data_IF_144826992986
#
_entry.id   IF_144826992986
#
_cell.length_a   1.000
_cell.length_b   1.000
_cell.length_c   1.000
_cell.angle_alpha   90.00
_cell.angle_beta   90.00
_cell.angle_gamma   90.00
#
_symmetry.space_group_name_H-M   'P 1'
#
loop_
_entity.id
_entity.type
_entity.pdbx_description
1 polymer ?
#
# COMPACT_ATOMS: atom_id res chain seq x y z
N UNK A 1 -11.34 15.99 13.96
CA UNK A 1 -9.73 15.92 13.81
C UNK A 1 -9.47 15.42 12.60
N UNK A 2 -9.17 15.69 11.21
CA UNK A 2 -8.23 14.55 10.52
C UNK A 2 -7.50 13.54 10.72
N UNK A 3 -8.23 11.97 11.11
CA UNK A 3 -7.03 10.78 11.36
C UNK A 3 -6.11 11.32 10.27
N UNK A 4 -5.61 11.85 10.04
CA UNK A 4 -3.81 11.26 9.77
C UNK A 4 -2.97 10.54 9.88
N UNK A 5 -3.41 9.03 9.30
CA UNK A 5 -2.69 7.81 9.67
C UNK A 5 -1.60 8.00 9.88
N UNK A 6 -1.19 7.32 11.02
CA UNK A 6 -0.19 7.29 11.33
C UNK A 6 1.04 6.48 10.45
N UNK A 7 1.70 6.46 9.62
CA UNK A 7 2.16 5.79 8.93
C UNK A 7 3.40 5.00 9.64
N UNK A 8 3.89 5.40 10.75
CA UNK A 8 4.70 4.86 11.73
C UNK A 8 4.36 3.63 12.02
N UNK A 9 2.81 3.80 12.59
CA UNK A 9 1.92 2.66 13.13
C UNK A 9 1.26 1.93 12.13
N UNK A 10 0.80 2.23 11.19
CA UNK A 10 0.56 1.61 9.83
C UNK A 10 1.91 0.46 9.43
N UNK A 11 3.31 0.90 9.27
CA UNK A 11 4.20 0.16 9.45
C UNK A 11 4.60 -0.89 10.51
N UNK A 12 4.46 -0.56 11.82
CA UNK A 12 4.36 -1.63 12.84
C UNK A 12 3.93 -2.57 12.68
N UNK A 13 2.18 -2.13 12.05
CA UNK A 13 1.00 -3.29 12.41
C UNK A 13 1.68 -4.16 11.19
N UNK A 14 1.95 -3.75 9.99
CA UNK A 14 1.92 -4.94 9.12
C UNK A 14 3.37 -5.31 9.52
N UNK A 15 4.88 -4.62 9.84
CA UNK A 15 5.71 -5.72 10.30
C UNK A 15 5.60 -6.63 11.28
N UNK A 16 4.65 -6.42 11.95
CA UNK A 16 4.31 -7.58 13.45
C UNK A 16 3.19 -8.47 12.92
N UNK A 17 2.51 -8.49 11.57
CA UNK A 17 1.92 -9.46 10.62
C UNK A 17 2.45 -10.66 9.81
N UNK A 18 3.26 -9.98 9.29
CA UNK A 18 3.96 -10.71 8.02
C UNK A 18 5.25 -10.68 7.87
N UNK A 19 5.85 -9.89 9.36
CA UNK A 19 7.39 -10.17 9.36
C UNK A 19 8.48 -9.91 8.69
N UNK A 20 8.25 -8.70 8.23
CA UNK A 20 9.47 -8.23 7.08
C UNK A 20 9.55 -7.20 7.86
N UNK A 21 11.07 -6.33 7.00
CA UNK A 21 11.51 -5.26 7.58
C UNK A 21 10.81 -4.23 7.03
N UNK A 22 10.82 -3.37 8.11
CA UNK A 22 10.26 -2.10 8.31
C UNK A 22 9.92 -1.16 6.54
N UNK A 23 12.04 -1.13 6.88
CA UNK A 23 12.27 -0.67 5.28
C UNK A 23 11.52 -1.26 4.02
N UNK A 24 11.23 -2.36 4.32
CA UNK A 24 10.93 -3.01 3.09
C UNK A 24 9.59 -2.74 2.49
N UNK A 25 8.93 -2.70 4.05
CA UNK A 25 7.22 -2.15 4.13
C UNK A 25 7.60 -1.01 3.82
N UNK A 26 8.23 0.23 4.24
CA UNK A 26 8.07 1.59 3.46
C UNK A 26 8.18 1.77 2.14
N UNK A 27 9.53 0.93 1.53
CA UNK A 27 9.24 1.00 0.47
C UNK A 27 8.23 0.25 -0.78
N UNK A 28 7.35 -0.74 0.08
CA UNK A 28 6.44 -1.07 -1.05
C UNK A 28 5.84 -0.14 -0.62
N UNK A 29 4.56 0.41 0.16
CA UNK A 29 3.75 1.98 0.67
C UNK A 29 4.03 3.17 -0.17
N UNK A 30 5.61 3.76 -0.52
CA UNK A 30 5.73 4.27 -1.25
C UNK A 30 5.56 3.94 -2.36
N UNK A 31 6.13 3.06 -3.21
CA UNK A 31 5.97 3.00 -4.40
C UNK A 31 4.59 2.99 -4.93
N UNK A 32 3.68 2.18 -4.00
CA UNK A 32 1.86 2.14 -4.03
C UNK A 32 1.49 3.44 -4.51
N UNK A 33 1.91 4.49 -3.29
CA UNK A 33 1.26 5.98 -3.28
C UNK A 33 1.85 6.67 -4.71
N UNK A 34 3.01 6.31 -5.41
CA UNK A 34 3.52 6.71 -6.19
C UNK A 34 2.81 6.46 -7.06
N UNK A 35 2.42 4.89 -7.40
CA UNK A 35 1.45 4.60 -8.28
C UNK A 35 0.29 5.18 -8.42
N UNK A 36 -0.57 4.98 -7.20
CA UNK A 36 -2.01 5.50 -7.33
C UNK A 36 -1.77 7.23 -7.44
N UNK A 37 -0.72 7.78 -7.03
CA UNK A 37 -0.26 9.62 -7.41
C UNK A 37 -0.11 9.47 -8.50
N UNK A 38 0.34 8.63 -9.70
CA UNK A 38 0.42 8.62 -10.93
C UNK A 38 -1.04 7.69 -11.82
N UNK A 39 -1.57 6.93 -11.13
CA UNK A 39 -2.29 6.86 -12.49
C UNK A 39 -3.61 7.75 -12.12
N UNK A 40 -4.34 8.23 -13.56
CA UNK A 40 -4.98 9.07 -14.01
C UNK A 40 -6.36 8.26 -13.54
N UNK A 41 -7.26 9.28 -12.53
CA UNK A 41 -8.44 9.53 -12.71
C UNK A 41 -9.36 9.00 -14.01
N UNK A 42 -10.28 8.18 -13.78
CA UNK A 42 -11.26 7.40 -15.02
C UNK A 42 -11.84 8.87 -15.07
N UNK A 43 -12.74 8.39 -16.40
CA UNK A 43 -13.61 9.59 -16.73
C UNK A 43 -14.94 10.31 -15.38
N UNK A 44 -14.74 9.23 -14.91
CA UNK A 44 -15.72 9.37 -13.59
C UNK A 44 -15.03 10.19 -11.94
N UNK A 45 -13.88 10.02 -12.17
CA UNK A 45 -13.03 10.04 -10.99
C UNK A 45 -12.83 9.20 -10.35
N UNK A 46 -12.63 7.99 -10.87
CA UNK A 46 -12.50 6.76 -10.49
C UNK A 46 -10.89 6.37 -10.56
N UNK A 47 -9.95 6.01 -10.10
CA UNK A 47 -9.23 5.17 -10.07
C UNK A 47 -8.92 4.03 -9.80
N UNK A 48 -9.47 3.45 -10.89
CA UNK A 48 -9.23 2.01 -10.92
C UNK A 48 -7.73 1.14 -11.17
N UNK A 49 -6.94 0.77 -9.91
CA UNK A 49 -5.97 0.16 -9.94
C UNK A 49 -6.22 -1.34 -9.65
N UNK A 50 -5.56 -2.11 -10.84
CA UNK A 50 -5.45 -3.23 -10.77
C UNK A 50 -4.33 -3.52 -9.46
N UNK A 51 -4.67 -4.37 -8.80
CA UNK A 51 -3.79 -4.90 -7.77
C UNK A 51 -2.81 -5.74 -8.47
N UNK A 52 -3.08 -6.41 -9.45
CA UNK A 52 -1.73 -7.43 -10.18
C UNK A 52 -0.90 -6.48 -10.75
N UNK A 53 -1.41 -5.41 -11.55
CA UNK A 53 0.01 -4.18 -12.23
C UNK A 53 0.27 -3.47 -11.55
N UNK A 54 -0.16 -2.91 -10.16
CA UNK A 54 0.32 -2.33 -8.82
C UNK A 54 1.64 -3.22 -8.20
N UNK A 55 1.26 -4.32 -7.98
CA UNK A 55 2.40 -5.58 -7.64
C UNK A 55 3.29 -5.60 -8.27
N UNK A 56 2.98 -6.12 -9.45
CA UNK A 56 4.42 -6.08 -10.68
C UNK A 56 5.25 -4.82 -10.75
N UNK A 57 4.66 -3.88 -10.93
CA UNK A 57 5.25 -2.56 -10.75
C UNK A 57 6.13 -2.20 -9.57
N UNK A 58 5.67 -2.96 -8.66
CA UNK A 58 6.52 -2.86 -7.08
C UNK A 58 7.94 -3.63 -7.19
N UNK A 59 7.13 -5.38 -7.29
CA UNK A 59 8.72 -6.36 -7.74
C UNK A 59 9.52 -5.81 -8.61
N UNK A 60 8.97 -5.38 -9.91
CA UNK A 60 10.07 -4.55 -10.46
C UNK A 60 10.99 -3.43 -10.17
N UNK A 61 10.78 -3.10 -9.60
CA UNK A 61 11.73 -1.79 -8.68
C UNK A 61 13.06 -3.16 -8.43
N UNK A 62 13.94 -2.18 -9.02
CA UNK A 62 15.07 -2.92 -7.98
C UNK A 62 15.70 -3.19 -6.84
N UNK A 63 15.24 -1.95 -6.21
CA UNK A 63 15.47 -1.62 -4.21
C UNK A 63 14.24 -2.91 -3.63
N UNK A 64 13.52 -3.04 -4.43
CA UNK A 64 12.57 -4.05 -3.82
C UNK A 64 13.23 -5.96 -3.65
N UNK A 65 13.37 -6.11 -2.78
CA UNK A 65 13.75 -8.08 -2.20
C UNK A 65 12.70 -8.67 -1.68
N UNK A 66 11.56 -8.17 -2.14
CA UNK A 66 10.37 -8.87 -1.60
C UNK A 66 10.09 -9.65 -2.75
N UNK A 67 9.33 -10.84 -2.56
CA UNK A 67 8.52 -11.62 -3.67
C UNK A 67 7.04 -10.97 -3.83
N UNK A 68 6.71 -11.18 -5.14
CA UNK A 68 4.68 -10.89 -4.91
C UNK A 68 4.22 -11.11 -4.19
N UNK A 69 4.30 -12.10 -3.75
CA UNK A 69 3.55 -12.56 -2.65
C UNK A 69 3.53 -11.53 -1.23
N UNK A 70 4.77 -11.68 -0.49
CA UNK A 70 5.03 -10.55 0.02
C UNK A 70 4.50 -9.37 0.02
N UNK A 71 4.32 -8.81 -1.36
CA UNK A 71 4.10 -7.57 -1.75
C UNK A 71 2.58 -7.33 -1.20
N UNK A 72 1.69 -8.00 -1.97
CA UNK A 72 0.54 -8.46 -2.29
C UNK A 72 -0.15 -8.52 -0.26
N UNK A 73 0.44 -9.53 0.44
CA UNK A 73 0.37 -9.44 2.07
C UNK A 73 0.42 -8.28 2.83
N UNK A 74 1.58 -7.13 2.01
CA UNK A 74 1.76 -5.79 2.78
C UNK A 74 0.78 -5.07 2.28
N UNK A 75 0.29 -5.26 0.80
CA UNK A 75 -1.28 -4.76 0.77
C UNK A 75 -2.25 -4.62 1.20
N UNK A 76 -3.12 -6.14 1.47
CA UNK A 76 -3.74 -6.22 2.11
C UNK A 76 -3.56 -5.94 3.35
N UNK A 77 -2.49 -6.27 4.05
CA UNK A 77 -2.39 -5.87 5.58
C UNK A 77 -2.77 -4.25 5.94
N UNK A 78 -2.42 -3.28 4.84
CA UNK A 78 -2.72 -2.20 5.19
C UNK A 78 -4.26 -1.78 4.47
N UNK A 79 -4.65 -2.33 3.74
CA UNK A 79 -5.85 -2.02 3.59
C UNK A 79 -6.82 -2.37 4.60
N UNK A 80 -6.58 -3.75 5.20
CA UNK A 80 -6.94 -4.16 6.92
C UNK A 80 -6.51 -3.23 7.47
N UNK A 81 -6.12 -2.60 7.92
CA UNK A 81 -5.61 -1.39 8.61
C UNK A 81 -6.78 -0.21 8.91
N UNK A 82 -6.55 -0.11 7.14
CA UNK A 82 -7.50 1.41 6.68
C UNK A 82 -9.14 0.81 7.41
N UNK A 83 -9.13 -0.48 7.15
CA UNK A 83 -10.70 -0.95 7.20
C UNK A 83 -10.54 -1.06 9.01
N UNK A 84 -9.86 -1.53 9.70
CA UNK A 84 -10.29 -1.77 11.16
C UNK A 84 -9.83 0.27 11.88
N UNK A 85 -9.66 0.66 11.26
CA UNK A 85 -9.68 2.20 11.89
C UNK A 85 -10.76 2.99 10.94
N UNK A 86 -11.32 2.52 10.84
CA UNK A 86 -12.61 2.92 9.72
C UNK A 86 -12.73 4.11 8.85
N UNK A 87 -11.08 3.71 8.21
CA UNK A 87 -10.73 4.80 6.99
C UNK A 87 -10.69 4.43 5.41
N UNK A 88 -11.73 3.28 5.36
CA UNK A 88 -11.73 2.52 4.15
C UNK A 88 -12.93 3.28 3.37
N UNK A 89 -13.09 4.79 3.46
CA UNK A 89 -13.58 6.18 2.64
C UNK A 89 -12.43 6.78 1.99
N UNK A 90 -11.40 6.91 2.73
CA UNK A 90 -9.94 7.87 1.82
C UNK A 90 -9.83 7.46 0.57
N UNK A 91 -10.88 6.92 0.04
CA UNK A 91 -10.55 7.33 -1.74
C UNK A 91 -12.12 8.46 -2.32
N UNK A 92 -11.53 9.68 -2.24
CA UNK A 92 -11.84 10.55 -2.87
C UNK A 92 -11.21 11.32 -3.70
#
# INVERSE_FOLDING_TARGET
MSEQVNEQELIAYIAERIKVDRKDIELVLRYEKAYIGNAKADKNGEVDIDIDDLTDFIVSKRDVRLEEPQVEEILECEMDYFMEKGLAGYID
#
